data_IF_402317692674
#
_entry.id   IF_402317692674
#
_cell.length_a   1.000
_cell.length_b   1.000
_cell.length_c   1.000
_cell.angle_alpha   90.00
_cell.angle_beta   90.00
_cell.angle_gamma   90.00
#
_symmetry.space_group_name_H-M   'P 1'
#
loop_
_entity.id
_entity.type
_entity.pdbx_description
1 polymer ?
#
# COMPACT_ATOMS: atom_id res chain seq x y z
N UNK A 1 10.13 -4.36 -2.32
CA UNK A 1 9.56 -5.24 -1.90
C UNK A 1 8.36 -5.03 -1.21
N UNK A 2 7.52 -6.19 -1.12
CA UNK A 2 6.49 -5.72 -0.25
C UNK A 2 6.15 -7.22 0.72
N UNK A 3 5.89 -7.41 1.49
CA UNK A 3 5.83 -9.06 2.85
C UNK A 3 3.96 -8.59 2.26
N UNK A 4 3.68 -9.76 1.67
CA UNK A 4 2.23 -10.28 2.05
C UNK A 4 1.61 -11.27 3.04
N UNK A 5 0.94 -11.13 4.31
CA UNK A 5 -0.14 -11.63 4.90
C UNK A 5 -0.83 -12.03 4.22
N UNK A 6 -1.67 -13.18 4.05
CA UNK A 6 -2.75 -13.37 3.82
C UNK A 6 -3.45 -14.69 4.49
N UNK A 7 -4.27 -14.72 5.04
CA UNK A 7 -5.28 -15.60 6.06
C UNK A 7 -5.90 -16.95 4.97
N UNK A 8 -5.77 -17.80 5.17
CA UNK A 8 -6.48 -19.17 4.19
C UNK A 8 -7.47 -19.54 4.54
N UNK A 9 -8.88 -19.37 4.20
CA UNK A 9 -10.14 -20.01 4.36
C UNK A 9 -9.94 -21.87 5.06
N UNK A 10 -10.68 -22.50 5.66
CA UNK A 10 -10.70 -23.75 5.68
C UNK A 10 -11.01 -24.45 4.66
N UNK A 11 -9.92 -25.48 4.15
CA UNK A 11 -9.93 -25.95 2.84
C UNK A 11 -9.56 -25.70 1.65
N UNK A 12 -8.70 -24.57 2.07
CA UNK A 12 -7.98 -23.45 0.63
C UNK A 12 -6.62 -23.96 0.75
N UNK A 13 -5.85 -24.48 1.93
CA UNK A 13 -4.66 -24.53 2.13
C UNK A 13 -3.70 -25.03 0.60
N UNK A 14 -4.07 -26.00 0.54
CA UNK A 14 -2.95 -26.78 -0.99
C UNK A 14 -3.76 -26.03 -2.29
N UNK A 15 -4.48 -25.53 -2.36
CA UNK A 15 -4.90 -24.89 -3.79
C UNK A 15 -3.95 -23.32 -3.68
N UNK A 16 -3.78 -22.70 -2.83
CA UNK A 16 -3.39 -21.85 -2.22
C UNK A 16 -1.85 -21.75 -2.51
N UNK A 17 -1.00 -22.64 -1.49
CA UNK A 17 0.23 -23.18 -1.75
C UNK A 17 0.73 -23.42 -3.30
N UNK A 18 -0.10 -24.55 -4.07
CA UNK A 18 0.26 -24.37 -5.22
C UNK A 18 0.72 -23.12 -6.17
N UNK A 19 -0.41 -22.14 -5.91
CA UNK A 19 -0.06 -20.93 -6.77
C UNK A 19 0.99 -20.07 -6.54
N UNK A 20 1.78 -20.54 -5.40
CA UNK A 20 3.08 -20.02 -4.63
C UNK A 20 4.31 -20.64 -4.61
N UNK A 21 3.45 -21.84 -5.07
CA UNK A 21 4.79 -22.78 -5.72
C UNK A 21 5.58 -22.66 -7.15
N UNK A 22 4.01 -22.76 -7.84
CA UNK A 22 3.84 -22.21 -9.61
C UNK A 22 4.35 -20.41 -9.78
N UNK A 23 4.29 -19.81 -8.63
CA UNK A 23 5.30 -18.37 -9.24
C UNK A 23 6.58 -18.42 -8.51
N UNK A 24 6.65 -19.24 -8.14
CA UNK A 24 8.20 -19.67 -7.54
C UNK A 24 8.33 -18.47 -6.61
N UNK A 25 7.64 -18.64 -5.62
CA UNK A 25 7.68 -17.51 -4.75
C UNK A 25 7.98 -18.59 -3.32
N UNK A 26 8.88 -17.92 -2.35
CA UNK A 26 8.98 -18.70 -1.12
C UNK A 26 8.02 -18.03 -0.08
N UNK A 27 7.75 -19.08 0.62
CA UNK A 27 6.70 -18.62 1.68
C UNK A 27 6.79 -19.24 3.11
N UNK A 28 6.27 -18.48 3.69
CA UNK A 28 6.12 -19.01 5.42
C UNK A 28 4.53 -19.53 5.73
N UNK A 29 4.25 -20.47 5.94
CA UNK A 29 2.88 -20.76 6.95
C UNK A 29 3.04 -20.90 8.44
N UNK A 30 1.94 -20.29 8.86
CA UNK A 30 1.70 -20.64 10.34
C UNK A 30 -0.11 -20.96 10.34
N UNK A 31 0.09 -22.41 10.95
CA UNK A 31 -1.48 -22.48 11.22
C UNK A 31 -2.19 -21.79 12.37
N UNK A 32 -3.80 -20.99 11.70
CA UNK A 32 -4.43 -20.10 12.52
C UNK A 32 -5.02 -20.73 13.83
N UNK A 33 -5.06 -20.40 14.75
CA UNK A 33 -5.88 -21.10 15.65
C UNK A 33 -7.31 -20.02 16.42
N UNK A 34 -7.14 -19.09 16.26
CA UNK A 34 -8.25 -17.87 16.35
C UNK A 34 -9.25 -18.48 16.06
N UNK A 35 -9.38 -17.92 13.96
CA UNK A 35 -11.12 -17.73 13.88
C UNK A 35 -11.41 -19.11 13.25
N UNK A 36 -12.37 -19.56 13.54
CA UNK A 36 -12.59 -20.87 12.67
C UNK A 36 -12.80 -21.00 11.60
N UNK A 37 -13.28 -19.77 10.77
CA UNK A 37 -13.37 -19.66 9.48
C UNK A 37 -12.13 -20.00 8.33
N UNK A 38 -10.73 -20.06 9.07
CA UNK A 38 -9.34 -19.97 8.40
C UNK A 38 -8.87 -21.02 8.77
N UNK A 39 -7.84 -21.80 8.64
CA UNK A 39 -6.90 -22.95 8.68
C UNK A 39 -5.66 -22.63 8.51
N UNK A 40 -5.08 -21.48 7.93
CA UNK A 40 -3.79 -20.93 8.00
C UNK A 40 -3.32 -19.40 7.66
N UNK A 41 -2.23 -18.95 8.28
CA UNK A 41 -1.87 -17.66 7.57
C UNK A 41 -0.36 -18.17 6.49
N UNK A 42 -0.35 -17.47 5.50
CA UNK A 42 0.46 -17.83 4.47
C UNK A 42 1.38 -15.90 4.38
N UNK A 43 2.79 -15.89 4.95
CA UNK A 43 3.44 -14.52 4.52
C UNK A 43 4.35 -15.01 3.29
N UNK A 44 4.72 -14.01 2.15
CA UNK A 44 5.38 -14.22 1.04
C UNK A 44 5.83 -12.80 0.91
N UNK A 45 7.04 -12.63 0.49
CA UNK A 45 7.78 -11.22 -0.02
C UNK A 45 7.09 -11.20 -1.82
N UNK A 46 6.80 -10.37 -2.29
CA UNK A 46 6.75 -10.42 -3.74
C UNK A 46 7.21 -8.65 -3.93
N UNK A 47 7.59 -8.13 -5.44
CA UNK A 47 7.96 -7.01 -6.00
C UNK A 47 6.60 -6.22 -5.83
N UNK A 48 6.24 -4.84 -5.57
CA UNK A 48 5.49 -4.06 -5.63
C UNK A 48 4.25 -4.41 -6.73
N UNK A 49 4.56 -4.38 -8.11
CA UNK A 49 4.19 -4.85 -9.63
C UNK A 49 3.68 -6.35 -9.69
N UNK A 50 3.99 -7.05 -8.67
CA UNK A 50 3.88 -8.64 -8.42
C UNK A 50 2.63 -8.68 -7.05
N UNK A 51 2.16 -7.65 -6.40
CA UNK A 51 1.22 -7.97 -5.63
C UNK A 51 -0.27 -8.22 -5.96
N UNK A 52 -0.24 -7.08 -6.72
CA UNK A 52 -2.00 -7.23 -7.29
C UNK A 52 -1.94 -8.84 -8.43
N UNK A 53 -1.17 -8.93 -9.79
CA UNK A 53 -1.16 -10.59 -10.02
C UNK A 53 -1.49 -11.65 -8.98
N UNK A 54 -0.43 -11.68 -8.07
CA UNK A 54 -0.40 -12.81 -6.95
C UNK A 54 -1.79 -12.92 -6.02
N UNK A 55 -2.48 -11.86 -5.73
CA UNK A 55 -3.35 -11.79 -4.65
C UNK A 55 -4.60 -11.83 -5.76
N UNK A 56 -5.02 -11.61 -7.40
CA UNK A 56 -5.48 -12.35 -8.17
C UNK A 56 -5.36 -13.70 -8.25
N UNK A 57 -4.09 -14.09 -8.28
CA UNK A 57 -4.07 -16.13 -8.39
C UNK A 57 -4.70 -16.56 -7.36
N UNK A 58 -4.35 -16.04 -6.24
CA UNK A 58 -4.70 -16.24 -4.54
C UNK A 58 -6.54 -16.78 -4.84
N UNK A 59 -7.21 -15.03 -5.36
CA UNK A 59 -8.53 -15.49 -5.45
C UNK A 59 -8.75 -16.28 -6.04
N UNK A 60 -8.40 -16.83 -7.15
CA UNK A 60 -9.10 -17.87 -7.94
C UNK A 60 -8.82 -19.08 -7.49
N UNK A 61 -7.95 -19.49 -6.34
CA UNK A 61 -7.35 -20.08 -5.40
C UNK A 61 -8.72 -20.50 -4.33
N UNK A 62 -9.07 -19.83 -4.06
CA UNK A 62 -10.33 -19.67 -3.28
C UNK A 62 -10.11 -18.47 -1.91
N UNK A 63 -9.03 -17.65 -2.12
CA UNK A 63 -9.32 -16.67 -0.99
C UNK A 63 -10.10 -15.78 -1.33
N UNK A 64 -11.10 -15.16 -0.48
CA UNK A 64 -11.97 -14.57 -0.90
C UNK A 64 -11.45 -13.11 -0.47
N UNK A 65 -12.46 -11.76 -0.78
CA UNK A 65 -11.42 -10.76 -1.24
C UNK A 65 -11.79 -9.82 0.15
N UNK A 66 -13.06 -10.74 1.38
CA UNK A 66 -13.03 -9.97 2.65
C UNK A 66 -12.14 -10.79 3.45
N UNK A 67 -11.04 -11.84 2.90
CA UNK A 67 -10.07 -12.31 3.56
C UNK A 67 -9.51 -11.34 4.07
N UNK A 68 -8.64 -10.98 5.56
CA UNK A 68 -7.68 -9.93 6.11
C UNK A 68 -6.27 -10.82 5.58
N UNK A 69 -6.10 -9.32 4.84
CA UNK A 69 -4.74 -9.37 3.61
C UNK A 69 -3.95 -7.79 4.51
N UNK A 70 -2.72 -8.13 4.75
CA UNK A 70 -2.03 -7.31 5.10
C UNK A 70 -0.87 -7.08 4.26
N UNK A 71 -0.42 -5.58 3.19
CA UNK A 71 1.14 -5.47 2.61
C UNK A 71 1.74 -4.44 3.48
N UNK A 72 2.67 -5.22 3.82
CA UNK A 72 4.14 -4.59 4.63
C UNK A 72 4.91 -4.13 3.70
N UNK A 73 5.95 -2.99 4.16
CA UNK A 73 7.01 -2.49 3.13
C UNK A 73 8.24 -2.99 4.43
N UNK A 74 8.87 -4.13 3.49
CA UNK A 74 10.20 -4.75 4.41
C UNK A 74 11.03 -3.57 3.65
N UNK A 75 12.06 -3.42 5.14
CA UNK A 75 13.12 -2.73 4.94
C UNK A 75 14.10 -3.48 4.15
N UNK A 76 14.27 -5.23 4.02
CA UNK A 76 14.92 -5.60 3.67
C UNK A 76 14.69 -7.53 3.82
N UNK A 77 14.66 -7.74 2.29
CA UNK A 77 14.20 -9.29 2.02
C UNK A 77 15.46 -10.28 1.19
N UNK A 78 16.17 -11.08 2.18
CA UNK A 78 17.01 -11.89 1.90
C UNK A 78 16.35 -13.12 1.22
N UNK A 79 16.21 -13.59 0.37
CA UNK A 79 16.00 -14.84 -0.65
C UNK A 79 16.73 -15.27 -1.47
N UNK A 80 17.02 -16.43 -2.31
CA UNK A 80 17.72 -17.13 -3.17
C UNK A 80 17.02 -17.09 -4.40
N UNK A 81 15.11 -16.82 -4.44
CA UNK A 81 14.72 -16.98 -5.41
C UNK A 81 14.04 -15.11 -6.03
N UNK A 82 14.80 -14.71 -4.98
CA UNK A 82 14.56 -12.81 -5.40
C UNK A 82 14.31 -12.57 -6.84
N UNK A 83 15.66 -12.84 -6.86
CA UNK A 83 16.36 -12.39 -8.10
C UNK A 83 15.61 -12.70 -9.38
N UNK A 84 15.34 -14.33 -9.48
CA UNK A 84 14.33 -14.87 -10.48
C UNK A 84 12.58 -13.73 -10.50
N UNK A 85 12.05 -13.63 -9.00
CA UNK A 85 10.97 -13.16 -8.70
C UNK A 85 11.28 -11.16 -9.43
N UNK A 86 12.24 -10.65 -9.16
CA UNK A 86 12.50 -9.41 -9.70
C UNK A 86 12.11 -9.67 -11.23
N UNK A 87 12.92 -10.59 -11.86
CA UNK A 87 13.02 -10.64 -13.41
C UNK A 87 12.05 -10.91 -13.87
N UNK A 88 10.65 -11.80 -13.24
CA UNK A 88 9.77 -11.94 -13.52
C UNK A 88 8.80 -10.67 -13.47
N UNK A 89 8.86 -10.14 -12.68
CA UNK A 89 7.80 -8.90 -11.97
C UNK A 89 8.70 -7.18 -12.52
N UNK A 90 8.82 -6.93 -13.56
CA UNK A 90 10.15 -6.36 -14.20
C UNK A 90 9.52 -5.13 -14.57
N UNK A 91 9.39 -3.95 -14.10
CA UNK A 91 8.58 -2.54 -14.28
C UNK A 91 8.52 -1.56 -12.72
N UNK A 92 7.78 -0.18 -13.11
CA UNK A 92 7.27 0.79 -11.91
C UNK A 92 6.44 1.04 -11.66
N UNK A 93 5.53 0.10 -11.92
CA UNK A 93 4.05 -0.44 -11.49
C UNK A 93 3.83 -0.34 -10.00
N UNK A 94 2.78 0.15 -9.35
CA UNK A 94 2.49 0.07 -8.09
C UNK A 94 1.28 -0.43 -7.87
N UNK A 95 0.74 -1.16 -6.85
CA UNK A 95 -0.44 -1.88 -6.90
C UNK A 95 -1.59 -0.56 -6.43
N UNK A 96 -2.68 -1.19 -6.56
CA UNK A 96 -3.96 0.15 -6.26
C UNK A 96 -4.53 0.11 -4.85
N UNK A 97 -3.77 -0.84 -4.10
CA UNK A 97 -3.93 -0.85 -2.31
C UNK A 97 -2.42 0.17 -2.07
N UNK A 98 -1.43 -0.30 -2.53
CA UNK A 98 -0.34 0.38 -1.58
C UNK A 98 -0.64 2.35 -2.24
N UNK A 99 -0.97 2.17 -3.20
CA UNK A 99 -1.50 3.61 -3.88
C UNK A 99 -2.18 4.27 -3.07
N UNK A 100 -3.51 3.82 -2.26
CA UNK A 100 -4.38 4.28 -1.31
C UNK A 100 -3.45 4.58 -0.16
N UNK A 101 -2.71 3.63 0.14
CA UNK A 101 -1.73 3.53 1.53
C UNK A 101 -1.23 5.06 1.33
N UNK A 102 0.13 5.33 0.63
CA UNK A 102 0.63 6.17 0.12
C UNK A 102 -0.60 7.41 0.27
N UNK A 103 -1.49 7.29 -0.51
CA UNK A 103 -2.21 8.93 -0.42
C UNK A 103 -2.55 9.09 0.82
N UNK A 104 -3.47 8.07 1.51
CA UNK A 104 -3.67 8.37 2.78
C UNK A 104 -2.48 9.08 4.36
N UNK A 105 -1.56 8.49 3.90
CA UNK A 105 -0.23 8.72 4.74
C UNK A 105 0.60 10.17 4.68
N UNK A 106 0.31 10.84 2.69
CA UNK A 106 0.35 11.92 2.32
C UNK A 106 -0.64 12.93 2.75
N UNK A 107 -1.54 12.45 3.37
CA UNK A 107 -3.03 12.88 3.54
C UNK A 107 -2.27 13.94 4.98
N UNK A 108 -2.72 15.27 5.03
CA UNK A 108 -2.29 16.25 6.60
C UNK A 108 -3.82 15.92 7.33
N UNK A 109 -3.28 15.53 8.49
CA UNK A 109 -4.27 16.10 9.40
C UNK A 109 -5.66 16.68 9.09
N UNK A 110 -6.64 16.95 9.06
CA UNK A 110 -8.17 17.55 8.37
C UNK A 110 -7.58 18.75 9.32
N UNK A 111 -7.23 18.73 10.64
CA UNK A 111 -7.48 20.32 11.79
C UNK A 111 -6.23 20.71 11.27
N UNK A 112 -4.72 20.62 10.61
CA UNK A 112 -3.87 20.78 10.33
C UNK A 112 -4.22 21.13 8.60
N UNK A 113 -4.57 20.66 8.03
CA UNK A 113 -5.43 21.26 6.52
C UNK A 113 -6.28 22.65 6.38
N UNK A 114 -7.17 22.35 7.64
CA UNK A 114 -8.43 23.24 8.21
C UNK A 114 -7.62 24.43 8.55
N UNK A 115 -6.52 24.74 9.49
CA UNK A 115 -6.01 25.69 10.02
C UNK A 115 -5.32 26.16 8.75
N UNK A 116 -4.30 25.89 8.10
CA UNK A 116 -3.36 26.41 6.92
C UNK A 116 -4.40 26.74 5.75
N UNK A 117 -5.49 26.47 5.66
CA UNK A 117 -6.11 27.24 4.44
C UNK A 117 -7.02 28.13 4.96
N UNK A 118 -7.32 28.40 6.17
CA UNK A 118 -8.29 29.78 6.98
C UNK A 118 -6.75 31.15 6.50
N UNK A 119 -5.56 30.08 7.37
CA UNK A 119 -4.22 31.33 7.45
C UNK A 119 -4.35 31.35 5.79
N UNK A 120 -4.16 30.58 4.95
CA UNK A 120 -3.81 31.24 4.23
C UNK A 120 -4.91 32.04 3.19
N UNK A 121 -6.15 31.68 3.40
CA UNK A 121 -6.85 32.77 2.78
C UNK A 121 -7.12 34.37 3.55
N UNK A 122 -6.98 34.26 4.80
CA UNK A 122 -6.61 35.61 5.37
C UNK A 122 -5.10 36.03 4.62
N UNK A 123 -4.13 35.70 4.91
CA UNK A 123 -3.04 36.41 3.93
C UNK A 123 -3.16 36.98 2.36
N UNK A 124 -3.85 35.85 1.34
CA UNK A 124 -4.19 36.23 0.38
C UNK A 124 -5.51 37.20 0.42
N UNK A 125 -6.03 37.19 0.82
CA UNK A 125 -7.03 38.52 1.46
C UNK A 125 -6.53 39.95 1.85
N UNK A 126 -5.36 39.74 2.44
CA UNK A 126 -4.60 40.74 2.47
C UNK A 126 -3.50 41.30 1.63
N UNK A 127 -2.97 40.46 1.46
CA UNK A 127 -2.11 40.45 -0.04
C UNK A 127 -3.17 40.98 -1.24
N UNK A 128 -4.17 40.57 -1.54
CA UNK A 128 -4.83 41.49 -2.31
C UNK A 128 -5.37 43.38 -1.79
N UNK A 129 -5.63 43.03 -1.05
CA UNK A 129 -5.79 44.63 -0.03
C UNK A 129 -4.91 45.85 -0.12
N UNK A 130 -3.77 44.76 0.13
CA UNK A 130 -2.47 45.66 0.44
C UNK A 130 -2.05 45.86 -1.31
N UNK A 131 -2.65 45.21 -2.31
CA UNK A 131 -1.71 44.87 -3.50
C UNK A 131 -0.33 44.38 -3.89
N UNK A 132 -0.18 43.51 -2.96
CA UNK A 132 1.24 42.90 -3.11
C UNK A 132 1.00 41.47 -3.55
N UNK A 133 1.83 41.33 -4.74
CA UNK A 133 2.13 40.50 -5.29
C UNK A 133 2.79 38.80 -4.63
N UNK A 134 3.60 39.74 -3.89
CA UNK A 134 4.47 38.82 -3.00
C UNK A 134 4.01 38.19 -1.77
N UNK A 135 2.97 38.66 -1.09
CA UNK A 135 2.22 38.44 -0.12
C UNK A 135 1.19 36.83 -0.61
N UNK A 136 0.58 37.69 -1.75
CA UNK A 136 -0.06 36.71 -2.54
C UNK A 136 0.60 35.64 -2.95
N UNK A 137 1.31 35.54 -3.10
CA UNK A 137 2.64 34.11 -3.65
C UNK A 137 3.23 33.55 -2.36
N UNK A 138 3.46 34.12 -1.07
CA UNK A 138 3.52 33.40 0.11
C UNK A 138 2.75 32.74 0.60
N UNK A 139 0.99 33.36 0.18
CA UNK A 139 -0.52 32.88 0.79
C UNK A 139 -0.05 31.06 0.17
N UNK A 140 0.35 30.98 -1.25
CA UNK A 140 0.06 29.59 -1.88
C UNK A 140 1.54 29.19 -1.91
N UNK A 141 2.30 29.43 -0.98
CA UNK A 141 3.86 28.67 -0.37
C UNK A 141 2.99 27.88 1.12
N UNK A 142 1.94 28.93 1.57
CA UNK A 142 1.26 28.28 2.78
C UNK A 142 -0.14 27.11 2.55
N UNK A 143 -0.67 27.68 1.77
CA UNK A 143 -1.98 26.59 1.40
C UNK A 143 -1.38 25.21 1.34
N UNK A 144 -2.15 24.51 1.98
CA UNK A 144 -1.78 22.82 2.41
C UNK A 144 -2.10 22.23 1.24
N UNK A 145 -2.30 22.35 -0.18
CA UNK A 145 -2.12 22.14 -1.70
C UNK A 145 -1.21 21.78 -2.11
N UNK A 146 -0.30 22.02 -1.79
CA UNK A 146 1.35 21.66 -2.41
C UNK A 146 1.86 20.86 -1.15
N UNK A 147 1.80 19.71 -1.24
CA UNK A 147 2.34 18.65 0.07
C UNK A 147 4.12 18.84 -0.51
N UNK A 148 5.15 18.22 0.03
CA UNK A 148 5.85 18.22 -0.66
C UNK A 148 6.35 16.77 -1.48
N UNK A 149 6.53 17.14 -2.59
CA UNK A 149 7.11 15.88 -3.52
C UNK A 149 7.51 14.72 -3.15
#
# INVERSE_FOLDING_TARGET
MRLVQVLIPVGKRQPVLAVLDDEGIDYAVWDETGRKDFEALVQFPVPPIGVEPVLERLRKAGVSENTYTIVLAPETVVSTRIEALKQRYSGSRISREELTARAEDLAPETSTYIAFLVLSTVIATGGLLLDSAATIIGAMVVAPLMGPA
#
